data_IF_303893356745
#
_entry.id   IF_303893356745
#
_cell.length_a   1.000
_cell.length_b   1.000
_cell.length_c   1.000
_cell.angle_alpha   90.00
_cell.angle_beta   90.00
_cell.angle_gamma   90.00
#
_symmetry.space_group_name_H-M   'P 1'
#
loop_
_entity.id
_entity.type
_entity.pdbx_description
1 polymer ?
#
# COMPACT_ATOMS: atom_id res chain seq x y z
N UNK A 1 28.05 48.74 -7.38
CA UNK A 1 29.57 49.71 -7.87
C UNK A 1 29.21 50.89 -7.47
N UNK A 2 30.19 51.63 -6.94
CA UNK A 2 29.88 52.60 -6.44
C UNK A 2 30.08 53.89 -7.18
N UNK A 3 28.77 54.72 -7.77
CA UNK A 3 29.58 55.92 -8.29
C UNK A 3 30.17 56.95 -7.39
N UNK A 4 30.73 56.51 -6.54
CA UNK A 4 31.87 57.28 -5.70
C UNK A 4 33.37 56.84 -6.68
N UNK A 5 33.33 55.90 -6.83
CA UNK A 5 34.89 55.65 -7.63
C UNK A 5 34.82 56.71 -9.05
N UNK A 6 33.69 56.21 -9.93
CA UNK A 6 33.70 57.31 -10.67
C UNK A 6 33.62 59.03 -10.76
N UNK A 7 32.87 59.18 -9.06
CA UNK A 7 32.97 60.45 -9.07
C UNK A 7 34.27 61.39 -8.63
N UNK A 8 35.44 60.33 -8.16
CA UNK A 8 36.72 60.07 -7.21
C UNK A 8 37.83 60.25 -9.02
N UNK A 9 37.55 59.84 -10.05
CA UNK A 9 38.09 59.59 -11.31
C UNK A 9 37.80 60.95 -11.59
N UNK A 10 36.67 61.67 -12.02
CA UNK A 10 36.59 62.56 -12.71
C UNK A 10 36.85 64.27 -11.81
N UNK A 11 37.08 64.11 -10.61
CA UNK A 11 37.13 65.03 -9.56
C UNK A 11 39.25 65.12 -9.61
N UNK A 12 39.94 63.59 -9.96
CA UNK A 12 41.22 63.94 -10.59
C UNK A 12 41.51 63.84 -11.51
N UNK A 13 40.65 63.96 -12.70
CA UNK A 13 40.93 64.27 -13.98
C UNK A 13 40.83 66.27 -14.27
N UNK A 14 39.57 66.59 -13.59
CA UNK A 14 39.02 67.62 -12.88
C UNK A 14 40.38 68.90 -12.63
N UNK A 15 41.31 68.06 -11.21
CA UNK A 15 42.05 68.95 -10.96
C UNK A 15 43.42 68.68 -11.51
N UNK A 16 43.86 67.87 -12.53
CA UNK A 16 44.46 68.01 -13.16
C UNK A 16 44.54 69.14 -14.22
N UNK A 17 43.48 69.23 -15.24
CA UNK A 17 42.62 70.56 -15.89
C UNK A 17 43.01 71.51 -15.31
N UNK A 18 42.46 71.57 -14.42
CA UNK A 18 42.57 72.95 -13.64
C UNK A 18 44.08 74.02 -13.66
N UNK A 19 44.63 73.20 -13.73
CA UNK A 19 46.23 74.00 -13.97
C UNK A 19 46.80 74.46 -15.30
N UNK A 20 45.98 73.89 -16.36
CA UNK A 20 46.07 74.53 -17.76
C UNK A 20 45.40 75.91 -18.71
N UNK A 21 45.86 76.53 -19.27
CA UNK A 21 45.05 77.64 -19.53
C UNK A 21 43.93 77.86 -20.68
N UNK A 22 43.46 78.49 -20.86
CA UNK A 22 42.19 78.30 -22.01
C UNK A 22 42.22 78.02 -23.11
N UNK A 23 43.53 78.25 -24.05
CA UNK A 23 44.00 77.89 -24.98
C UNK A 23 43.92 76.12 -25.18
N UNK A 24 44.78 76.10 -23.55
CA UNK A 24 44.95 74.29 -23.79
C UNK A 24 43.45 74.03 -23.60
N UNK A 25 42.84 74.09 -22.99
CA UNK A 25 41.65 73.23 -22.98
C UNK A 25 40.57 73.44 -23.98
N UNK A 26 40.60 74.06 -24.78
CA UNK A 26 40.29 74.29 -25.88
C UNK A 26 40.93 73.77 -26.98
N UNK A 27 42.24 73.32 -27.05
CA UNK A 27 42.79 71.98 -27.71
C UNK A 27 42.69 70.81 -27.28
N UNK A 28 42.30 70.28 -25.91
CA UNK A 28 41.65 69.35 -25.14
C UNK A 28 40.31 69.11 -25.65
N UNK A 29 39.53 69.72 -25.62
CA UNK A 29 38.13 69.69 -25.83
C UNK A 29 38.06 69.25 -27.85
N UNK A 30 38.86 69.95 -28.05
CA UNK A 30 39.12 69.97 -29.81
C UNK A 30 39.40 68.18 -30.44
N UNK A 31 39.82 67.66 -29.39
CA UNK A 31 40.71 66.20 -29.72
C UNK A 31 40.10 65.38 -28.98
N UNK A 32 39.73 64.24 -30.03
CA UNK A 32 39.01 63.45 -29.23
C UNK A 32 40.62 62.56 -28.56
N UNK A 33 41.15 62.74 -29.15
CA UNK A 33 43.01 61.46 -28.86
C UNK A 33 43.46 62.54 -27.35
N UNK A 34 43.21 63.51 -27.41
CA UNK A 34 43.87 64.34 -26.07
C UNK A 34 42.53 64.26 -25.15
N UNK A 35 41.08 63.61 -25.19
CA UNK A 35 40.57 63.30 -24.24
C UNK A 35 40.60 62.16 -23.81
N UNK A 36 40.83 61.30 -24.70
CA UNK A 36 40.98 59.61 -24.94
C UNK A 36 42.29 59.23 -23.86
N UNK A 37 43.57 60.45 -24.46
CA UNK A 37 44.83 60.24 -23.10
C UNK A 37 44.64 60.39 -21.81
N UNK A 38 43.99 61.14 -21.55
CA UNK A 38 43.48 61.58 -19.83
C UNK A 38 42.37 60.52 -19.80
N UNK A 39 41.47 59.73 -20.33
CA UNK A 39 41.00 58.78 -19.85
C UNK A 39 41.40 57.54 -19.70
N UNK A 40 42.61 57.51 -20.09
CA UNK A 40 43.03 56.17 -20.72
C UNK A 40 44.44 56.62 -19.00
N UNK A 41 45.21 58.14 -18.70
CA UNK A 41 45.27 58.27 -17.34
C UNK A 41 44.76 58.01 -16.19
N UNK A 42 43.59 57.71 -16.25
CA UNK A 42 42.21 57.00 -15.05
C UNK A 42 42.97 56.25 -14.52
N UNK A 43 42.82 55.32 -13.46
CA UNK A 43 42.50 54.21 -12.63
C UNK A 43 41.60 53.05 -13.39
N UNK A 44 41.44 52.74 -14.18
CA UNK A 44 40.46 51.64 -14.39
C UNK A 44 40.73 50.83 -14.44
N UNK A 45 41.17 50.23 -13.10
CA UNK A 45 41.09 48.56 -12.38
C UNK A 45 39.68 48.53 -11.64
N UNK A 46 38.45 49.45 -11.74
CA UNK A 46 37.40 49.04 -11.28
C UNK A 46 36.81 48.08 -13.21
N UNK A 47 36.93 48.54 -14.20
CA UNK A 47 36.79 47.77 -15.44
C UNK A 47 36.93 46.70 -15.52
N UNK A 48 38.64 46.73 -15.33
CA UNK A 48 39.54 44.91 -15.31
C UNK A 48 38.58 44.33 -14.17
N UNK A 49 38.41 44.57 -12.99
CA UNK A 49 37.73 43.58 -11.71
C UNK A 49 35.99 43.73 -12.24
N UNK A 50 35.52 44.26 -13.44
CA UNK A 50 33.81 43.73 -13.22
C UNK A 50 34.35 43.05 -15.26
N UNK A 51 35.12 43.29 -15.58
CA UNK A 51 35.40 42.71 -16.54
C UNK A 51 35.85 40.98 -16.30
N UNK A 52 36.69 40.63 -15.13
CA UNK A 52 37.53 39.39 -14.50
C UNK A 52 35.95 38.81 -13.85
N UNK A 53 35.19 39.34 -13.39
CA UNK A 53 34.03 39.10 -12.79
C UNK A 53 33.14 38.66 -13.52
N UNK A 54 32.82 39.23 -14.54
CA UNK A 54 31.99 38.73 -15.25
C UNK A 54 32.37 37.29 -16.21
N UNK A 55 34.06 37.28 -16.34
CA UNK A 55 34.49 35.93 -16.74
C UNK A 55 34.44 34.81 -15.94
N UNK A 56 34.28 34.96 -14.75
CA UNK A 56 34.06 34.05 -14.02
C UNK A 56 32.99 33.46 -13.64
N UNK A 57 31.94 34.81 -14.07
CA UNK A 57 30.25 34.23 -13.69
C UNK A 57 29.88 33.60 -14.99
N UNK A 58 30.77 34.24 -16.25
CA UNK A 58 30.20 33.05 -17.46
C UNK A 58 31.05 31.99 -17.34
N UNK A 59 32.18 31.42 -16.91
CA UNK A 59 33.25 30.54 -16.85
C UNK A 59 32.40 29.14 -15.73
N UNK A 60 31.57 29.86 -14.08
CA UNK A 60 30.96 29.35 -13.36
C UNK A 60 29.46 28.96 -14.46
N UNK A 61 28.38 29.48 -14.76
CA UNK A 61 27.77 29.11 -15.84
C UNK A 61 27.46 28.26 -16.51
N UNK A 62 28.94 28.07 -17.34
CA UNK A 62 29.27 27.00 -18.41
C UNK A 62 29.66 25.59 -17.75
N UNK A 63 30.13 26.00 -16.22
CA UNK A 63 30.22 24.80 -15.97
C UNK A 63 29.39 24.35 -15.59
N UNK A 64 28.52 24.65 -14.83
CA UNK A 64 26.97 24.48 -14.24
C UNK A 64 26.20 23.53 -15.41
N UNK A 65 26.00 24.99 -16.33
CA UNK A 65 25.40 24.18 -18.03
C UNK A 65 25.76 22.68 -18.34
N UNK A 66 27.00 22.57 -18.91
CA UNK A 66 27.74 21.63 -19.06
C UNK A 66 27.62 20.34 -18.21
N UNK A 67 27.18 20.44 -17.00
CA UNK A 67 27.23 19.53 -15.91
C UNK A 67 25.70 19.12 -15.91
N UNK A 68 25.05 19.93 -15.96
CA UNK A 68 23.08 19.39 -16.27
C UNK A 68 23.41 18.86 -17.19
N UNK A 69 23.65 19.40 -18.59
CA UNK A 69 23.80 18.63 -19.58
C UNK A 69 24.13 17.11 -19.80
N UNK A 70 25.39 17.01 -18.77
CA UNK A 70 25.87 15.80 -18.86
C UNK A 70 24.72 14.77 -17.79
N UNK A 71 23.90 15.42 -16.93
CA UNK A 71 22.99 14.49 -16.36
C UNK A 71 21.59 14.49 -17.08
N UNK A 72 21.46 15.01 -18.07
CA UNK A 72 20.36 14.97 -18.96
C UNK A 72 20.46 13.11 -19.41
N UNK A 73 21.24 12.59 -19.77
CA UNK A 73 20.90 11.21 -20.25
C UNK A 73 20.55 10.23 -19.35
N UNK A 74 20.96 10.31 -17.99
CA UNK A 74 20.98 9.55 -17.36
C UNK A 74 19.64 9.98 -16.54
N UNK A 75 18.98 10.76 -16.48
CA UNK A 75 17.57 11.25 -16.23
C UNK A 75 16.70 10.78 -17.09
N UNK A 76 17.07 11.03 -18.36
CA UNK A 76 16.36 10.44 -19.37
C UNK A 76 16.13 8.78 -19.31
N UNK A 77 17.01 7.87 -19.32
CA UNK A 77 17.34 6.69 -19.37
C UNK A 77 16.33 6.39 -17.60
N UNK A 78 17.05 7.03 -16.58
CA UNK A 78 15.82 7.26 -15.84
C UNK A 78 14.08 6.96 -15.61
N UNK A 79 14.12 7.99 -17.01
CA UNK A 79 12.09 8.28 -16.68
C UNK A 79 12.05 7.10 -17.64
N UNK A 80 12.48 6.86 -18.86
CA UNK A 80 12.31 5.49 -19.36
C UNK A 80 11.90 4.25 -18.70
N UNK A 81 13.06 3.77 -18.27
CA UNK A 81 13.18 2.93 -17.13
C UNK A 81 12.33 2.63 -16.46
N UNK A 82 11.38 3.76 -15.44
CA UNK A 82 10.24 4.04 -14.67
C UNK A 82 8.86 4.11 -15.50
N UNK A 83 9.00 4.45 -16.75
CA UNK A 83 7.60 4.80 -17.49
C UNK A 83 7.23 3.18 -18.10
N UNK A 84 8.56 1.67 -18.18
CA UNK A 84 8.59 1.16 -18.68
C UNK A 84 7.86 0.03 -17.32
N UNK A 85 8.74 0.21 -16.46
CA UNK A 85 8.43 -0.88 -15.32
C UNK A 85 7.06 -0.65 -14.74
N UNK A 86 6.30 1.11 -14.98
CA UNK A 86 5.04 1.11 -14.48
C UNK A 86 3.91 0.55 -15.31
N UNK A 87 4.19 1.02 -16.70
CA UNK A 87 3.62 -0.01 -18.09
C UNK A 87 3.50 -1.50 -17.77
N UNK A 88 4.40 -1.92 -17.23
CA UNK A 88 4.68 -3.48 -16.67
C UNK A 88 3.83 -3.56 -15.41
N UNK A 89 3.92 -2.82 -14.62
CA UNK A 89 3.27 -2.80 -13.73
C UNK A 89 1.85 -2.94 -13.93
N UNK A 90 1.24 -2.05 -14.80
CA UNK A 90 0.17 -1.98 -15.08
C UNK A 90 -0.75 -3.24 -15.14
N UNK A 91 0.28 -3.48 -16.39
CA UNK A 91 0.01 -4.89 -17.35
C UNK A 91 -0.12 -6.18 -16.34
N UNK A 92 0.81 -6.43 -15.07
CA UNK A 92 0.42 -7.12 -14.18
C UNK A 92 -1.04 -7.13 -13.55
N UNK A 93 -1.20 -6.39 -13.22
CA UNK A 93 -2.05 -5.66 -12.51
C UNK A 93 -3.28 -6.21 -12.90
N UNK A 94 -3.55 -6.00 -14.20
CA UNK A 94 -4.99 -5.88 -15.12
C UNK A 94 -4.66 -7.61 -14.99
N UNK A 95 -3.99 -8.25 -14.85
CA UNK A 95 -3.84 -9.76 -15.61
C UNK A 95 -3.96 -10.11 -13.96
N UNK A 96 -3.76 -9.62 -12.75
CA UNK A 96 -4.14 -9.90 -11.27
C UNK A 96 -5.86 -10.23 -11.47
N UNK A 97 -6.12 -9.15 -11.51
CA UNK A 97 -7.51 -8.37 -11.27
C UNK A 97 -8.64 -9.36 -12.39
N UNK A 98 -8.11 -9.61 -13.62
CA UNK A 98 -8.64 -10.72 -14.54
C UNK A 98 -8.87 -12.10 -13.98
N UNK A 99 -7.88 -12.29 -13.34
CA UNK A 99 -7.43 -13.97 -12.69
C UNK A 99 -8.23 -13.95 -11.80
N UNK A 100 -8.34 -13.15 -10.89
CA UNK A 100 -9.12 -12.15 -9.64
C UNK A 100 -10.48 -12.34 -9.99
N UNK A 101 -11.08 -11.91 -10.86
CA UNK A 101 -12.45 -11.81 -11.39
C UNK A 101 -13.06 -13.55 -11.79
N UNK A 102 -12.01 -14.28 -12.63
CA UNK A 102 -12.43 -15.46 -13.51
C UNK A 102 -12.39 -16.37 -12.07
N UNK A 103 -11.82 -16.64 -11.23
CA UNK A 103 -11.69 -17.11 -9.58
C UNK A 103 -13.03 -16.90 -9.03
N UNK A 104 -13.28 -15.78 -8.95
CA UNK A 104 -14.80 -15.43 -8.50
C UNK A 104 -15.74 -15.89 -9.20
N UNK A 105 -15.76 -16.01 -10.68
CA UNK A 105 -16.93 -15.96 -11.26
C UNK A 105 -17.16 -17.79 -11.60
N UNK A 106 -15.84 -18.37 -11.19
CA UNK A 106 -15.86 -20.07 -10.75
C UNK A 106 -16.19 -19.99 -9.71
N UNK A 107 -15.87 -19.87 -8.66
CA UNK A 107 -16.34 -19.62 -6.85
C UNK A 107 -17.52 -19.81 -6.75
N UNK A 108 -18.26 -18.80 -7.63
CA UNK A 108 -19.68 -18.68 -7.36
C UNK A 108 -19.67 -17.54 -6.05
N UNK A 109 -21.02 -17.08 -5.33
CA UNK A 109 -21.36 -15.74 -4.60
C UNK A 109 -21.37 -17.06 -3.37
N UNK A 110 -20.89 -18.03 -2.77
CA UNK A 110 -21.29 -18.78 -1.96
C UNK A 110 -20.31 -18.73 -1.00
N UNK A 111 -20.18 -17.87 0.35
CA UNK A 111 -18.41 -18.51 1.44
C UNK A 111 -18.93 -19.92 1.55
N UNK A 112 -17.44 -20.37 2.06
CA UNK A 112 -17.35 -21.30 2.62
C UNK A 112 -17.78 -21.59 3.63
N UNK A 113 -17.97 -21.05 4.44
CA UNK A 113 -18.99 -21.48 5.68
C UNK A 113 -20.30 -21.40 5.00
N UNK A 114 -20.83 -20.82 4.18
CA UNK A 114 -22.08 -21.01 4.19
C UNK A 114 -22.30 -22.32 3.38
N UNK A 115 -21.34 -23.02 2.53
CA UNK A 115 -21.17 -24.05 2.14
C UNK A 115 -21.28 -25.44 3.12
N UNK A 116 -20.05 -25.16 4.38
CA UNK A 116 -20.08 -25.96 5.32
C UNK A 116 -21.65 -26.44 5.71
N UNK A 117 -22.33 -24.75 6.32
CA UNK A 117 -23.52 -24.86 6.94
C UNK A 117 -24.37 -25.62 6.33
N UNK A 118 -24.78 -25.64 4.80
CA UNK A 118 -25.82 -26.44 4.12
C UNK A 118 -25.20 -28.01 4.41
N UNK A 119 -23.98 -28.24 3.99
CA UNK A 119 -23.57 -29.44 4.13
C UNK A 119 -23.81 -29.95 5.77
N UNK A 120 -23.54 -29.26 6.61
CA UNK A 120 -24.52 -29.63 7.99
C UNK A 120 -26.11 -30.05 8.03
N UNK A 121 -26.31 -28.61 7.69
CA UNK A 121 -27.66 -29.16 7.83
C UNK A 121 -28.35 -30.34 6.39
N UNK A 122 -27.70 -30.71 5.67
CA UNK A 122 -28.00 -32.07 4.87
C UNK A 122 -27.62 -32.89 5.37
N UNK A 123 -26.80 -33.12 5.88
CA UNK A 123 -26.22 -34.42 7.14
C UNK A 123 -27.36 -34.78 8.07
N UNK A 124 -27.77 -33.64 9.05
CA UNK A 124 -28.91 -33.55 9.90
C UNK A 124 -30.53 -34.19 9.08
N UNK A 125 -30.45 -33.36 8.11
CA UNK A 125 -31.85 -33.88 7.36
C UNK A 125 -31.62 -35.47 7.20
N UNK A 126 -30.64 -35.89 6.19
CA UNK A 126 -29.66 -37.43 5.86
C UNK A 126 -30.12 -38.66 6.87
N UNK A 127 -29.72 -37.59 8.25
CA UNK A 127 -29.72 -38.73 9.21
C UNK A 127 -31.22 -39.32 10.09
N UNK A 128 -32.28 -37.73 9.58
CA UNK A 128 -33.52 -38.01 10.70
C UNK A 128 -33.96 -38.71 8.93
N UNK A 129 -33.95 -38.86 7.82
CA UNK A 129 -34.46 -39.13 6.90
C UNK A 129 -33.92 -40.99 7.13
N UNK A 130 -32.34 -41.41 7.44
CA UNK A 130 -32.47 -43.00 7.69
C UNK A 130 -33.38 -42.97 9.05
N UNK A 131 -33.75 -42.63 10.37
CA UNK A 131 -34.19 -42.81 11.38
C UNK A 131 -35.42 -42.80 10.98
N UNK A 132 -36.22 -42.42 10.26
CA UNK A 132 -37.93 -42.51 9.54
C UNK A 132 -37.27 -44.08 8.79
N UNK A 133 -36.54 -44.21 8.12
CA UNK A 133 -36.57 -45.38 7.37
C UNK A 133 -36.67 -46.74 8.63
N UNK A 134 -35.46 -46.56 9.45
CA UNK A 134 -35.71 -47.51 10.08
C UNK A 134 -36.17 -47.85 10.83
N UNK A 135 -37.58 -46.60 11.38
CA UNK A 135 -38.58 -46.25 12.30
C UNK A 135 -39.77 -46.97 11.27
N UNK A 136 -39.97 -46.73 9.55
CA UNK A 136 -41.11 -47.86 9.34
C UNK A 136 -40.59 -49.54 9.29
N UNK A 137 -39.49 -49.75 9.06
CA UNK A 137 -39.24 -50.91 9.55
C UNK A 137 -39.31 -51.90 10.83
N UNK A 138 -39.31 -50.78 11.57
CA UNK A 138 -39.27 -51.75 12.66
C UNK A 138 -40.77 -51.60 13.32
N UNK A 139 -41.97 -50.57 12.60
CA UNK A 139 -42.85 -50.58 12.60
C UNK A 139 -43.93 -51.24 11.88
N UNK A 140 -43.17 -52.13 11.09
CA UNK A 140 -43.89 -53.70 9.83
C UNK A 140 -44.09 -52.85 8.70
N UNK A 141 -43.93 -51.67 8.08
CA UNK A 141 -44.39 -51.06 7.20
C UNK A 141 -43.94 -51.15 6.17
N UNK A 142 -42.38 -51.85 6.09
CA UNK A 142 -41.36 -52.35 5.19
C UNK A 142 -40.69 -53.06 5.17
N UNK A 143 -40.80 -53.96 3.86
CA UNK A 143 -40.01 -55.29 4.24
C UNK A 143 -38.22 -55.16 4.10
N UNK A 144 -37.78 -56.62 4.61
CA UNK A 144 -36.08 -56.41 4.68
C UNK A 144 -35.35 -55.83 3.90
N UNK A 145 -35.53 -56.63 2.59
CA UNK A 145 -34.60 -56.03 1.49
C UNK A 145 -34.95 -54.11 1.06
N UNK A 146 -36.23 -54.19 1.07
CA UNK A 146 -36.35 -52.81 0.45
C UNK A 146 -35.80 -51.41 1.86
N UNK A 147 -35.91 -52.22 2.67
CA UNK A 147 -34.98 -51.45 4.28
C UNK A 147 -33.74 -51.19 4.10
N UNK A 148 -32.68 -51.92 3.77
CA UNK A 148 -31.63 -52.27 3.25
C UNK A 148 -30.73 -51.41 2.05
N UNK A 149 -31.89 -51.66 0.74
CA UNK A 149 -31.73 -50.32 -0.03
C UNK A 149 -31.42 -49.52 0.59
N UNK A 150 -32.88 -48.96 1.40
CA UNK A 150 -32.87 -47.75 1.28
C UNK A 150 -32.05 -46.53 2.47
N UNK A 151 -31.63 -47.79 3.66
CA UNK A 151 -31.22 -47.07 4.77
C UNK A 151 -29.42 -47.21 4.20
N UNK A 152 -29.21 -48.00 3.92
CA UNK A 152 -27.96 -48.31 3.39
C UNK A 152 -27.27 -46.86 2.62
N UNK A 153 -28.41 -46.95 1.52
CA UNK A 153 -28.17 -45.79 0.24
C UNK A 153 -27.90 -44.29 1.87
N UNK A 154 -28.81 -43.88 2.50
CA UNK A 154 -29.51 -42.62 3.18
C UNK A 154 -28.00 -42.70 3.86
N UNK A 155 -27.57 -44.01 4.81
CA UNK A 155 -26.56 -44.05 5.95
C UNK A 155 -24.89 -43.76 5.07
N UNK A 156 -25.10 -44.00 4.02
CA UNK A 156 -23.56 -43.77 2.96
C UNK A 156 -23.72 -42.51 2.48
N UNK A 157 -24.65 -41.85 1.92
CA UNK A 157 -24.58 -40.58 1.70
C UNK A 157 -24.19 -39.17 3.07
N UNK A 158 -25.08 -39.71 4.54
CA UNK A 158 -25.06 -39.16 5.16
C UNK A 158 -23.39 -39.25 5.66
N UNK A 159 -22.80 -40.36 5.52
CA UNK A 159 -21.66 -40.20 6.38
C UNK A 159 -20.66 -39.87 5.10
N UNK A 160 -20.37 -39.93 4.19
CA UNK A 160 -19.57 -39.08 3.07
C UNK A 160 -19.93 -37.39 3.18
N UNK A 161 -21.00 -36.98 3.67
CA UNK A 161 -21.01 -35.48 3.85
C UNK A 161 -20.38 -34.88 5.27
N UNK A 162 -20.79 -36.02 6.02
CA UNK A 162 -20.15 -35.81 7.48
C UNK A 162 -18.78 -35.44 7.45
N UNK A 163 -17.75 -36.72 6.61
CA UNK A 163 -16.54 -36.56 6.51
C UNK A 163 -16.41 -35.18 5.79
N UNK A 164 -17.10 -34.80 4.67
CA UNK A 164 -16.91 -33.46 4.15
C UNK A 164 -16.95 -32.32 4.65
N UNK A 165 -17.87 -32.66 5.36
CA UNK A 165 -17.91 -31.16 6.37
C UNK A 165 -16.49 -31.04 7.58
N UNK A 166 -16.57 -32.17 7.92
CA UNK A 166 -15.02 -31.80 9.00
C UNK A 166 -13.67 -31.82 7.94
N UNK A 167 -13.61 -31.76 7.23
CA UNK A 167 -12.30 -31.75 5.98
C UNK A 167 -12.67 -30.35 5.77
N UNK A 168 -13.73 -29.74 5.37
CA UNK A 168 -13.88 -28.26 5.14
C UNK A 168 -13.97 -27.34 6.66
N UNK A 169 -14.34 -27.44 7.38
CA UNK A 169 -13.89 -27.68 8.47
C UNK A 169 -12.61 -27.22 9.01
N UNK A 170 -11.78 -28.61 9.11
CA UNK A 170 -10.62 -28.64 9.07
C UNK A 170 -9.52 -27.17 8.15
N UNK A 171 -10.33 -27.38 6.90
CA UNK A 171 -9.57 -26.23 6.18
C UNK A 171 -9.55 -24.96 6.34
N UNK A 172 -11.03 -24.58 7.21
CA UNK A 172 -11.52 -23.27 7.26
C UNK A 172 -10.42 -22.72 9.03
N UNK A 173 -10.02 -23.67 9.69
CA UNK A 173 -9.68 -23.81 10.68
C UNK A 173 -7.87 -23.49 10.26
N UNK A 174 -7.44 -23.65 9.53
CA UNK A 174 -5.62 -24.01 9.27
C UNK A 174 -5.58 -22.32 7.96
N UNK A 175 -6.86 -21.73 7.74
CA UNK A 175 -6.72 -20.63 6.97
C UNK A 175 -8.21 -19.78 7.05
N UNK A 176 -8.07 -18.78 8.51
CA UNK A 176 -9.07 -17.68 8.66
C UNK A 176 -9.48 -17.02 7.71
N UNK A 177 -8.54 -16.38 6.29
CA UNK A 177 -8.73 -15.34 5.71
C UNK A 177 -9.43 -15.86 4.86
N UNK A 178 -9.80 -17.35 4.70
CA UNK A 178 -10.68 -18.02 4.07
C UNK A 178 -12.48 -17.66 4.28
N UNK A 179 -12.40 -17.42 5.64
CA UNK A 179 -13.38 -17.27 6.72
C UNK A 179 -14.49 -16.03 6.45
N UNK A 180 -13.07 -15.16 5.72
CA UNK A 180 -13.35 -13.39 6.09
C UNK A 180 -14.35 -13.03 4.81
N UNK A 181 -14.60 -13.91 3.31
CA UNK A 181 -15.40 -13.38 2.71
C UNK A 181 -17.14 -12.88 3.75
N UNK A 182 -17.31 -11.84 3.96
CA UNK A 182 -18.52 -11.51 4.61
C UNK A 182 -19.82 -12.04 3.94
N UNK A 183 -20.56 -12.53 4.70
CA UNK A 183 -21.84 -13.21 4.70
C UNK A 183 -22.49 -13.08 5.88
N UNK A 184 -23.14 -11.96 6.74
CA UNK A 184 -24.01 -12.85 8.10
C UNK A 184 -25.09 -13.30 8.51
N UNK A 185 -24.76 -14.51 8.56
CA UNK A 185 -25.89 -15.39 9.19
C UNK A 185 -25.38 -15.78 11.00
N UNK A 186 -25.66 -15.54 11.96
CA UNK A 186 -25.33 -16.25 13.03
C UNK A 186 -26.15 -17.74 13.34
N UNK A 187 -25.74 -18.56 13.44
CA UNK A 187 -26.39 -20.09 13.50
C UNK A 187 -25.77 -20.13 14.54
N UNK A 188 -26.19 -20.86 15.61
CA UNK A 188 -25.40 -21.28 16.94
C UNK A 188 -24.86 -22.50 16.73
N UNK A 189 -23.79 -23.35 17.13
CA UNK A 189 -22.92 -24.03 17.33
C UNK A 189 -23.47 -25.49 17.61
N UNK A 190 -23.68 -26.44 16.81
CA UNK A 190 -24.80 -28.02 16.89
C UNK A 190 -23.16 -28.87 17.76
N UNK A 191 -23.94 -29.15 18.93
CA UNK A 191 -22.83 -30.16 19.80
C UNK A 191 -22.96 -31.62 18.67
N UNK A 192 -22.03 -32.11 18.33
CA UNK A 192 -22.00 -33.42 17.53
C UNK A 192 -21.48 -34.30 18.67
N UNK A 193 -22.58 -35.51 18.72
CA UNK A 193 -22.43 -36.43 20.08
C UNK A 193 -21.67 -37.54 19.66
N UNK A 194 -20.62 -37.61 20.32
CA UNK A 194 -19.42 -38.77 19.93
C UNK A 194 -19.65 -40.47 20.67
N UNK A 195 -20.51 -40.22 21.45
CA UNK A 195 -20.81 -41.44 22.18
C UNK A 195 -21.77 -43.06 20.75
N UNK A 196 -21.43 -42.34 19.52
CA UNK A 196 -22.68 -43.80 18.78
C UNK A 196 -21.18 -43.88 17.91
N UNK A 197 -20.20 -44.49 18.58
CA UNK A 197 -19.22 -44.61 17.05
C UNK A 197 -17.96 -45.56 18.34
N UNK A 198 -18.54 -47.18 17.74
CA UNK A 198 -17.38 -47.83 18.89
C UNK A 198 -16.18 -47.78 17.74
N UNK A 199 -15.03 -47.85 18.09
CA UNK A 199 -13.46 -47.96 17.49
C UNK A 199 -12.47 -46.49 17.43
N UNK A 200 -12.93 -45.41 18.28
CA UNK A 200 -12.19 -44.51 18.42
C UNK A 200 -11.17 -44.88 19.78
N UNK A 201 -9.77 -44.81 19.58
CA UNK A 201 -9.39 -44.65 20.81
C UNK A 201 -9.31 -43.22 21.41
N UNK A 202 -9.97 -43.09 22.57
CA UNK A 202 -10.02 -41.66 23.39
C UNK A 202 -8.74 -41.61 23.89
N UNK A 203 -7.84 -41.20 23.71
CA UNK A 203 -6.82 -40.53 24.22
C UNK A 203 -7.38 -39.21 24.92
N UNK A 204 -7.66 -38.85 26.11
CA UNK A 204 -8.02 -37.83 26.72
C UNK A 204 -7.95 -37.89 28.55
N UNK A 205 -6.55 -37.15 28.76
CA UNK A 205 -5.97 -37.32 29.61
C UNK A 205 -7.16 -36.88 30.92
N UNK A 206 -7.38 -37.87 31.55
CA UNK A 206 -8.50 -37.89 32.98
C UNK A 206 -8.07 -36.88 33.97
N UNK A 207 -8.65 -35.44 34.30
CA UNK A 207 -8.67 -35.00 35.79
C UNK A 207 -9.57 -33.81 35.68
N UNK A 208 -10.86 -33.78 36.10
CA UNK A 208 -10.67 -33.20 37.38
C UNK A 208 -12.38 -33.69 37.72
N UNK A 209 -12.71 -34.08 39.16
CA UNK A 209 -14.16 -34.00 39.81
C UNK A 209 -14.81 -32.71 39.87
N UNK A 210 -16.19 -33.08 39.78
CA UNK A 210 -17.14 -31.93 41.12
C UNK A 210 -18.49 -30.99 40.17
N UNK A 211 -19.25 -30.87 41.07
CA UNK A 211 -20.97 -31.47 40.42
C UNK A 211 -21.39 -30.16 40.25
N UNK A 212 -22.81 -30.83 39.42
CA UNK A 212 -24.03 -30.30 38.75
C UNK A 212 -24.73 -29.23 39.40
N UNK A 213 -25.07 -27.97 38.74
CA UNK A 213 -26.01 -26.92 39.88
C UNK A 213 -26.04 -26.14 38.24
N UNK A 214 -27.64 -25.74 38.68
CA UNK A 214 -28.40 -25.16 37.51
C UNK A 214 -28.02 -23.96 36.98
N UNK A 215 -28.75 -23.65 35.49
CA UNK A 215 -28.21 -23.14 34.49
C UNK A 215 -28.44 -21.76 35.38
N UNK A 216 -27.61 -20.53 35.76
CA UNK A 216 -27.87 -18.97 35.78
C UNK A 216 -27.72 -18.45 34.13
N UNK A 217 -28.64 -17.76 34.02
CA UNK A 217 -28.06 -16.68 32.32
C UNK A 217 -27.43 -15.67 32.63
N UNK A 218 -26.35 -15.25 31.39
CA UNK A 218 -25.30 -14.31 31.37
C UNK A 218 -26.31 -13.38 31.10
N UNK A 219 -26.39 -11.91 31.11
CA UNK A 219 -26.73 -10.68 30.87
C UNK A 219 -25.48 -10.38 29.59
N UNK A 220 -26.18 -10.05 28.36
CA UNK A 220 -24.97 -9.23 27.71
C UNK A 220 -24.15 -8.32 28.19
N UNK A 221 -22.94 -8.14 28.50
CA UNK A 221 -22.23 -7.06 28.37
C UNK A 221 -21.80 -6.34 27.10
N UNK A 222 -22.30 -5.01 26.84
CA UNK A 222 -21.56 -3.85 25.50
C UNK A 222 -20.83 -3.62 25.30
N UNK A 223 -19.91 -3.43 24.61
CA UNK A 223 -18.30 -3.12 24.23
C UNK A 223 -18.15 -1.60 25.02
N UNK A 224 -17.18 -1.76 25.63
CA UNK A 224 -16.11 -0.63 26.17
C UNK A 224 -14.97 -0.79 25.59
N UNK A 225 -15.16 -0.36 23.91
CA UNK A 225 -13.49 -0.51 23.91
C UNK A 225 -12.80 0.34 22.62
N UNK A 226 -13.53 1.80 22.88
CA UNK A 226 -12.72 2.38 21.35
C UNK A 226 -11.68 2.57 21.54
N UNK A 227 -10.41 2.51 20.29
CA UNK A 227 -8.95 2.71 20.48
C UNK A 227 -9.31 4.59 19.87
N UNK A 228 -8.39 5.44 20.52
CA UNK A 228 -8.08 6.38 20.49
C UNK A 228 -7.13 6.74 18.86
N UNK A 229 -7.15 7.78 18.01
CA UNK A 229 -6.43 7.88 16.95
C UNK A 229 -4.95 8.27 17.62
N UNK A 230 -4.15 7.24 17.40
CA UNK A 230 -2.66 8.04 17.51
C UNK A 230 -2.05 9.27 16.96
N UNK A 231 -1.82 10.26 17.57
CA UNK A 231 -1.31 11.59 17.64
C UNK A 231 -0.18 12.15 16.55
N UNK A 232 -0.23 12.85 15.67
CA UNK A 232 0.58 13.83 14.64
C UNK A 232 1.53 14.14 15.73
N UNK A 233 2.63 13.46 15.29
CA UNK A 233 4.27 14.61 15.60
C UNK A 233 4.51 15.09 14.46
N UNK A 234 4.82 16.52 14.94
CA UNK A 234 5.05 17.67 14.01
C UNK A 234 6.66 17.68 13.80
N UNK A 235 7.31 17.29 12.94
CA UNK A 235 8.70 17.38 12.82
C UNK A 235 8.65 18.86 12.41
N UNK A 236 9.73 19.09 13.66
CA UNK A 236 10.35 20.42 13.81
C UNK A 236 11.84 20.31 12.85
N UNK A 237 11.98 21.25 11.52
CA UNK A 237 13.15 20.90 10.90
C UNK A 237 13.84 22.53 11.80
N UNK A 238 14.89 21.85 12.25
CA UNK A 238 16.17 22.69 12.48
C UNK A 238 16.92 23.05 11.15
N UNK A 239 16.40 24.52 10.58
CA UNK A 239 17.68 25.03 10.01
C UNK A 239 17.54 26.97 10.23
#
# INVERSE_FOLDING_TARGET
>A
MSIEILQADCKRAVSNLASLTNSQLDEIMNSDENIEEILSNLDQSYLKEIEHEKETLMASNNSMAEFNLSREPELVEGREKLQRLSEEAEQLSKSVEEKLKELRDKGGDMSLETALALLQTAVSEIEEDSDNVAKKFLDGEMEQDEYLDQFLVKRRLMHMRLVKAEKLSKILQRDPSLSNVPNYINAPPVNINSSYFPGIPTEVPSSVPYPVGPPTVPYPTGPLNMPMPPGMNYFHNHY
#
